data_IF_272293046217
#
_entry.id   IF_272293046217
#
_cell.length_a   1.000
_cell.length_b   1.000
_cell.length_c   1.000
_cell.angle_alpha   90.00
_cell.angle_beta   90.00
_cell.angle_gamma   90.00
#
_symmetry.space_group_name_H-M   'P 1'
#
loop_
_entity.id
_entity.type
_entity.pdbx_description
1 polymer ?
#
# COMPACT_ATOMS: atom_id res chain seq x y z
N UNK A 1 3.49 13.62 3.64
CA UNK A 1 2.76 13.28 2.48
C UNK A 1 4.28 12.67 1.62
N UNK A 2 4.12 11.54 1.68
CA UNK A 2 4.83 10.81 0.72
C UNK A 2 4.00 10.35 -0.66
N UNK A 3 4.67 11.89 -1.40
CA UNK A 3 4.25 11.61 -2.79
C UNK A 3 5.96 11.02 -3.80
N UNK A 4 5.69 9.77 -3.48
CA UNK A 4 6.63 9.56 -4.35
C UNK A 4 6.27 10.00 -6.03
N UNK A 5 6.84 11.01 -6.82
CA UNK A 5 6.30 11.66 -7.88
C UNK A 5 6.86 10.18 -9.04
N UNK A 6 5.93 10.15 -9.92
CA UNK A 6 6.44 8.96 -10.75
C UNK A 6 6.59 9.55 -12.29
N UNK A 7 8.02 9.47 -12.73
CA UNK A 7 7.81 10.12 -13.79
C UNK A 7 7.63 8.84 -14.96
N UNK A 8 7.19 9.33 -16.12
CA UNK A 8 6.56 8.47 -17.24
C UNK A 8 7.26 7.32 -17.65
N UNK A 9 6.31 6.36 -18.16
CA UNK A 9 6.50 5.59 -19.00
C UNK A 9 7.67 4.98 -19.75
N UNK A 10 8.04 3.73 -19.23
CA UNK A 10 8.04 2.43 -20.39
C UNK A 10 8.83 1.50 -19.47
N UNK A 11 7.96 -0.01 -20.04
CA UNK A 11 8.34 -1.14 -19.48
C UNK A 11 7.71 -1.75 -18.26
N UNK A 12 6.47 -2.01 -18.97
CA UNK A 12 5.39 -2.23 -18.04
C UNK A 12 5.29 -3.68 -17.44
N UNK A 13 6.74 -4.10 -17.86
CA UNK A 13 7.12 -5.89 -17.84
C UNK A 13 8.12 -5.61 -16.15
N UNK A 14 8.52 -4.84 -15.70
CA UNK A 14 9.90 -4.63 -15.01
C UNK A 14 9.72 -4.21 -13.30
N UNK A 15 8.24 -3.43 -13.31
CA UNK A 15 7.78 -2.43 -12.23
C UNK A 15 6.85 -2.24 -11.81
N UNK A 16 6.50 -3.52 -10.97
CA UNK A 16 5.39 -4.13 -9.95
C UNK A 16 5.53 -3.01 -9.03
N UNK A 17 6.71 -2.83 -8.21
CA UNK A 17 6.90 -2.34 -7.40
C UNK A 17 8.00 -0.92 -6.95
N UNK A 18 8.48 -0.79 -8.58
CA UNK A 18 9.80 -0.11 -8.80
C UNK A 18 9.44 1.63 -8.22
N UNK A 19 8.08 1.77 -8.60
CA UNK A 19 7.56 2.90 -8.70
C UNK A 19 7.35 3.19 -7.37
N UNK A 20 7.22 2.86 -6.13
CA UNK A 20 7.28 2.96 -4.71
C UNK A 20 8.49 3.00 -4.08
N UNK A 21 9.59 2.08 -4.35
CA UNK A 21 11.02 2.16 -3.74
C UNK A 21 12.18 2.28 -4.44
N UNK A 22 11.83 2.36 -5.76
CA UNK A 22 13.50 3.19 -6.52
C UNK A 22 14.19 4.46 -6.06
N UNK A 23 13.26 5.60 -5.26
CA UNK A 23 13.47 7.17 -4.72
C UNK A 23 13.78 6.55 -3.62
N UNK A 24 13.12 5.91 -2.88
CA UNK A 24 13.34 5.12 -1.34
C UNK A 24 14.80 6.03 -0.76
N UNK A 25 15.56 5.19 -1.14
CA UNK A 25 17.30 5.65 -0.31
C UNK A 25 17.71 6.78 -0.29
N UNK A 26 17.49 7.23 -1.83
CA UNK A 26 17.78 9.14 -1.95
C UNK A 26 17.20 9.69 -1.30
N UNK A 27 15.75 9.30 -1.24
CA UNK A 27 14.98 10.44 -0.19
C UNK A 27 15.03 10.16 1.22
N UNK A 28 15.31 9.46 1.73
CA UNK A 28 15.93 8.60 3.27
C UNK A 28 16.96 9.62 3.38
N UNK A 29 17.99 9.50 2.71
CA UNK A 29 19.43 10.21 2.98
C UNK A 29 19.12 12.03 2.70
N UNK A 30 18.03 12.36 1.96
CA UNK A 30 17.56 13.87 1.84
C UNK A 30 17.15 14.65 3.01
N UNK A 31 16.07 13.63 3.24
CA UNK A 31 15.28 14.14 4.78
C UNK A 31 15.51 13.38 6.49
N UNK A 32 16.86 12.78 6.30
CA UNK A 32 17.27 12.06 7.17
C UNK A 32 16.42 11.28 8.18
N UNK A 33 15.52 10.41 7.36
CA UNK A 33 14.81 9.81 7.54
C UNK A 33 14.48 8.26 7.34
N UNK A 34 14.90 7.03 8.05
CA UNK A 34 14.82 5.69 7.63
C UNK A 34 13.65 5.24 6.49
N UNK A 35 13.97 4.44 5.84
CA UNK A 35 12.64 3.28 4.96
C UNK A 35 12.03 2.39 6.39
N UNK A 36 10.87 2.15 6.14
CA UNK A 36 10.46 0.76 6.11
C UNK A 36 9.71 0.16 5.25
N UNK A 37 9.85 -1.37 5.33
CA UNK A 37 9.49 -2.10 4.62
C UNK A 37 8.72 -3.34 5.86
N UNK A 38 7.59 -3.84 4.87
CA UNK A 38 7.42 -5.50 5.42
C UNK A 38 8.89 -6.34 5.56
N UNK A 39 9.07 -7.26 6.17
CA UNK A 39 10.31 -8.27 6.08
C UNK A 39 10.02 -9.02 4.57
N UNK A 40 8.76 -9.67 4.74
CA UNK A 40 8.69 -10.05 3.43
C UNK A 40 8.10 -10.01 2.32
N UNK A 41 8.28 -8.27 1.93
CA UNK A 41 8.89 -7.85 0.46
C UNK A 41 10.42 -7.70 0.49
N UNK A 42 11.51 -7.58 1.61
CA UNK A 42 12.75 -7.31 1.45
C UNK A 42 13.37 -8.01 0.13
N UNK A 43 12.72 -9.09 -0.30
CA UNK A 43 13.46 -9.51 -1.54
C UNK A 43 13.39 -9.17 -2.59
N UNK A 44 11.98 -8.42 -3.14
CA UNK A 44 11.79 -7.23 -3.74
C UNK A 44 12.75 -5.52 -3.81
N UNK A 45 12.84 -5.46 -2.53
CA UNK A 45 13.63 -3.84 -1.84
C UNK A 45 15.19 -4.93 -2.67
N UNK A 46 16.13 -5.80 -1.80
CA UNK A 46 16.79 -6.21 -2.46
C UNK A 46 17.28 -6.49 -3.98
N UNK A 47 16.53 -7.04 -4.95
CA UNK A 47 16.51 -6.51 -5.97
C UNK A 47 16.67 -5.33 -6.38
N UNK A 48 15.59 -4.70 -6.05
CA UNK A 48 15.56 -3.03 -6.51
C UNK A 48 16.84 -2.01 -6.14
N UNK A 49 17.10 -2.43 -4.38
CA UNK A 49 17.58 -1.42 -3.84
C UNK A 49 19.21 -2.39 -3.26
N UNK A 50 20.03 -2.61 -3.56
CA UNK A 50 21.12 -3.95 -3.85
C UNK A 50 21.92 -2.69 -2.66
N UNK A 51 22.17 -3.30 -1.66
CA UNK A 51 22.50 -3.16 -0.25
C UNK A 51 22.29 -1.92 0.72
N UNK A 52 21.06 -1.66 0.20
CA UNK A 52 19.85 -0.34 1.29
C UNK A 52 19.65 -1.05 1.90
N UNK A 53 19.38 -0.21 3.35
CA UNK A 53 19.06 -0.53 4.52
C UNK A 53 17.69 -0.21 4.55
N UNK A 54 16.72 -0.95 5.31
CA UNK A 54 15.26 -0.77 5.37
C UNK A 54 15.25 -1.13 7.31
N UNK A 55 13.82 -0.68 7.99
CA UNK A 55 13.59 -0.99 9.28
C UNK A 55 12.45 -1.72 8.76
N UNK A 56 11.83 -3.07 9.77
CA UNK A 56 10.92 -3.85 9.93
C UNK A 56 9.79 -2.89 10.07
N UNK A 57 8.79 -3.10 9.09
CA UNK A 57 7.49 -2.81 9.06
C UNK A 57 6.40 -3.85 9.88
N UNK A 58 6.04 -3.84 10.63
CA UNK A 58 5.20 -4.75 11.22
C UNK A 58 4.01 -4.80 11.27
N UNK A 59 2.93 -5.59 11.31
CA UNK A 59 1.79 -5.92 11.42
C UNK A 59 1.27 -5.34 13.08
N UNK A 60 -0.10 -4.07 13.60
CA UNK A 60 0.13 -3.29 14.16
C UNK A 60 1.09 -2.45 14.66
N UNK A 61 2.04 -2.30 14.07
CA UNK A 61 3.40 -0.79 14.45
C UNK A 61 2.17 0.25 14.48
N UNK A 62 2.52 1.27 14.89
CA UNK A 62 2.11 2.96 15.50
C UNK A 62 3.41 3.20 15.43
N UNK A 63 2.84 4.33 14.43
CA UNK A 63 3.80 5.76 14.67
C UNK A 63 2.88 6.95 15.17
N UNK A 64 3.34 7.96 15.99
CA UNK A 64 3.02 9.33 16.08
C UNK A 64 3.60 10.06 15.65
N UNK A 65 2.95 10.82 14.38
CA UNK A 65 3.77 12.13 13.60
C UNK A 65 2.95 13.29 13.79
N UNK A 66 3.42 14.51 14.26
CA UNK A 66 2.68 15.67 14.53
C UNK A 66 1.59 15.64 15.36
N UNK A 67 1.72 14.47 16.23
CA UNK A 67 0.53 14.17 16.98
C UNK A 67 -0.99 13.47 16.90
N UNK A 68 -0.42 12.39 15.39
CA UNK A 68 -1.21 12.57 14.60
C UNK A 68 -1.04 10.81 14.87
N UNK A 69 -1.94 9.62 15.33
CA UNK A 69 -0.93 8.04 15.40
C UNK A 69 -1.84 8.04 14.18
N UNK A 70 -0.53 6.91 13.33
CA UNK A 70 -0.30 6.13 12.24
C UNK A 70 -0.72 4.79 12.52
N UNK A 71 -1.68 3.90 12.53
CA UNK A 71 -1.35 2.40 12.95
C UNK A 71 -1.48 1.65 11.03
N UNK A 72 0.00 0.51 11.05
CA UNK A 72 -0.07 0.03 10.41
C UNK A 72 -0.90 -1.45 10.23
N UNK A 73 -1.03 -2.19 9.24
CA UNK A 73 -2.63 -2.77 9.18
C UNK A 73 -1.87 -3.72 7.53
N UNK A 74 -1.54 -5.17 7.96
CA UNK A 74 -1.09 -5.74 6.80
C UNK A 74 -2.25 -6.29 5.87
N UNK A 75 -1.67 -5.96 5.00
CA UNK A 75 -2.77 -6.29 3.55
C UNK A 75 -2.29 -6.85 2.66
N UNK A 76 -1.81 -8.15 3.13
CA UNK A 76 -1.07 -9.25 2.22
C UNK A 76 -2.15 -9.17 0.33
N UNK A 77 -1.18 -8.89 -0.77
CA UNK A 77 -1.96 -9.45 -2.05
C UNK A 77 -1.30 -9.09 -2.99
N UNK A 78 -1.48 -7.41 -3.40
CA UNK A 78 -1.05 -7.42 -4.35
C UNK A 78 0.54 -7.43 -4.59
N UNK A 79 1.32 -7.35 -3.41
CA UNK A 79 2.45 -7.98 -2.64
C UNK A 79 2.46 -9.07 -1.49
N UNK A 80 3.02 -9.99 -1.40
CA UNK A 80 3.52 -10.73 -0.11
C UNK A 80 3.13 -9.23 1.05
N UNK A 81 4.35 -8.38 1.29
CA UNK A 81 4.50 -7.39 2.04
C UNK A 81 3.37 -6.26 2.04
N UNK A 82 2.76 -6.25 1.50
CA UNK A 82 1.47 -5.01 1.15
C UNK A 82 1.22 -4.91 2.49
N UNK A 83 0.92 -3.20 3.04
CA UNK A 83 0.67 -2.29 3.99
C UNK A 83 -0.35 -1.55 3.80
N UNK A 84 -1.39 -1.16 4.50
CA UNK A 84 -2.16 0.27 4.61
C UNK A 84 -1.60 0.97 6.14
N UNK A 85 -1.85 1.89 5.92
CA UNK A 85 -1.47 2.84 7.24
C UNK A 85 -2.70 3.87 7.29
N UNK A 86 -3.35 3.48 8.37
CA UNK A 86 -4.46 3.83 9.01
C UNK A 86 -4.00 5.67 10.09
N UNK A 87 -4.59 6.09 9.69
CA UNK A 87 -4.56 7.69 10.69
C UNK A 87 -6.30 7.92 11.42
N UNK A 88 -6.90 6.89 12.02
CA UNK A 88 -7.82 7.06 12.85
C UNK A 88 -8.77 8.66 13.05
N UNK A 89 -7.86 8.80 13.83
CA UNK A 89 -7.74 10.65 14.40
C UNK A 89 -8.34 11.29 13.21
N UNK A 90 -7.32 11.33 11.82
CA UNK A 90 -7.62 12.10 11.26
C UNK A 90 -8.72 11.63 9.44
N UNK A 91 -9.28 10.31 9.89
CA UNK A 91 -10.00 9.95 8.99
C UNK A 91 -9.43 9.52 7.97
N UNK A 92 -8.27 9.36 7.68
CA UNK A 92 -7.57 8.72 6.59
C UNK A 92 -6.68 7.61 6.62
N UNK A 93 -7.04 6.52 5.55
CA UNK A 93 -6.39 5.49 5.04
C UNK A 93 -5.24 5.65 3.93
N UNK A 94 -4.27 5.32 4.10
CA UNK A 94 -3.04 5.71 2.81
C UNK A 94 -3.08 3.43 2.23
N UNK A 95 -3.45 3.30 1.74
CA UNK A 95 -3.44 2.36 1.22
C UNK A 95 -2.93 1.68 -0.17
N UNK A 96 -2.13 2.39 -0.07
CA UNK A 96 -0.73 2.37 -1.74
C UNK A 96 -1.60 1.40 -2.63
N UNK A 97 -1.07 0.29 -2.70
CA UNK A 97 -1.72 -0.19 -4.03
C UNK A 97 -2.60 -1.75 -3.66
N UNK A 98 -3.22 -1.44 -2.24
CA UNK A 98 -4.47 -2.57 -1.89
C UNK A 98 -5.63 -1.97 -1.99
N UNK A 99 -6.39 -0.79 -2.66
CA UNK A 99 -7.48 -0.30 -2.73
C UNK A 99 -7.43 0.75 -3.39
N UNK A 100 -7.87 1.12 -4.61
CA UNK A 100 -8.20 2.01 -5.25
C UNK A 100 -9.64 2.54 -5.34
N UNK A 101 -9.87 3.63 -6.85
CA UNK A 101 -10.91 4.37 -6.89
C UNK A 101 -11.63 2.98 -7.53
N UNK A 102 -12.75 2.25 -7.64
CA UNK A 102 -13.34 1.61 -8.38
C UNK A 102 -12.79 -0.31 -8.12
N UNK A 103 -11.95 -0.26 -7.60
CA UNK A 103 -11.51 -1.71 -7.05
C UNK A 103 -9.95 -2.10 -5.90
N UNK A 104 -9.67 -3.52 -6.05
CA UNK A 104 -8.60 -3.78 -5.33
C UNK A 104 -7.70 -3.18 -6.22
N UNK A 105 -6.11 -3.35 -6.06
CA UNK A 105 -5.18 -3.10 -6.77
C UNK A 105 -4.84 -4.67 -7.75
N UNK A 106 -4.18 -3.99 -8.54
CA UNK A 106 -3.81 -5.34 -9.56
C UNK A 106 -3.09 -6.53 -8.84
N UNK A 107 -3.59 -7.61 -9.28
CA UNK A 107 -3.00 -8.69 -9.24
C UNK A 107 -2.77 -9.80 -10.66
N UNK A 108 -2.51 -10.92 -10.09
CA UNK A 108 -2.22 -11.61 -11.65
C UNK A 108 -0.62 -11.43 -12.05
N UNK A 109 0.12 -11.19 -11.23
CA UNK A 109 1.64 -11.24 -11.52
C UNK A 109 2.57 -11.83 -10.63
N UNK A 110 3.55 -12.12 -10.57
CA UNK A 110 4.36 -12.66 -9.63
C UNK A 110 4.18 -11.94 -8.45
N UNK A 111 3.96 -13.20 -7.55
CA UNK A 111 4.09 -12.62 -5.66
C UNK A 111 2.49 -12.10 -5.28
N UNK A 112 1.32 -11.98 -6.42
CA UNK A 112 0.79 -11.15 -6.01
C UNK A 112 -0.59 -12.39 -6.63
N UNK A 113 -1.74 -12.28 -5.41
CA UNK A 113 -3.08 -12.96 -5.06
C UNK A 113 -4.13 -12.25 -5.10
N UNK A 114 -5.40 -12.48 -6.26
CA UNK A 114 -6.64 -12.16 -6.07
C UNK A 114 -7.07 -12.13 -4.36
N UNK A 115 -7.16 -13.19 -4.93
CA UNK A 115 -8.02 -13.74 -3.60
C UNK A 115 -7.77 -13.52 -1.89
N UNK A 116 -5.90 -13.36 -1.97
CA UNK A 116 -5.27 -12.90 -0.71
C UNK A 116 -5.99 -11.37 -0.84
N UNK A 117 -5.92 -10.78 -1.51
CA UNK A 117 -5.83 -9.39 -0.93
C UNK A 117 -7.39 -8.70 -1.63
N UNK A 118 -8.25 -9.93 -1.56
CA UNK A 118 -9.62 -9.92 -1.01
C UNK A 118 -9.96 -10.38 0.21
N UNK A 119 -9.16 -10.83 1.00
CA UNK A 119 -9.16 -11.52 2.15
C UNK A 119 -8.82 -10.26 3.21
N UNK A 120 -7.30 -9.43 2.37
CA UNK A 120 -6.75 -8.41 3.22
C UNK A 120 -8.08 -7.28 3.42
N UNK A 121 -9.11 -6.84 2.07
CA UNK A 121 -9.82 -6.14 2.35
C UNK A 121 -10.92 -6.12 3.25
N UNK A 122 -11.35 -7.48 3.14
CA UNK A 122 -12.77 -7.78 3.97
C UNK A 122 -11.97 -7.74 5.32
N UNK A 123 -11.17 -8.43 5.90
CA UNK A 123 -10.46 -8.23 7.38
C UNK A 123 -10.03 -7.23 7.50
N UNK A 124 -9.48 -6.51 6.88
CA UNK A 124 -8.84 -5.32 7.70
C UNK A 124 -9.00 -3.69 7.40
N UNK A 125 -9.89 -3.37 6.40
CA UNK A 125 -9.92 -2.24 5.17
C UNK A 125 -11.35 -1.78 5.07
N UNK A 126 -11.83 -2.76 4.81
CA UNK A 126 -13.71 -2.25 4.34
C UNK A 126 -14.70 -2.44 5.71
N UNK A 127 -14.23 -2.45 6.67
CA UNK A 127 -14.89 -2.48 7.71
C UNK A 127 -14.45 -0.98 8.80
N UNK A 128 -13.59 -0.05 7.98
CA UNK A 128 -13.70 1.10 8.86
C UNK A 128 -14.30 2.06 8.19
N UNK A 129 -14.69 3.01 8.98
CA UNK A 129 -15.73 3.84 9.06
C UNK A 129 -16.08 4.47 7.37
N UNK A 130 -17.35 4.90 7.07
CA UNK A 130 -17.61 4.64 5.32
C UNK A 130 -17.06 5.95 5.08
N UNK A 131 -17.32 7.06 6.26
CA UNK A 131 -16.68 8.45 5.55
C UNK A 131 -14.71 8.65 5.42
N UNK A 132 -13.86 7.04 5.99
CA UNK A 132 -12.37 7.29 5.81
C UNK A 132 -12.21 7.51 4.40
N UNK A 133 -11.23 8.87 4.41
CA UNK A 133 -10.69 8.81 3.06
C UNK A 133 -9.33 8.14 2.62
N UNK A 134 -9.92 7.41 1.32
CA UNK A 134 -8.49 5.94 1.29
C UNK A 134 -7.69 7.24 0.24
N UNK A 135 -6.35 7.36 0.54
CA UNK A 135 -5.54 7.78 -0.08
C UNK A 135 -4.67 7.05 -1.32
N UNK A 136 -4.94 6.79 -2.57
CA UNK A 136 -4.42 5.71 -3.41
C UNK A 136 -2.89 5.64 -3.37
N UNK A 137 -1.93 4.78 -3.75
CA UNK A 137 -0.87 4.99 -4.13
C UNK A 137 -0.91 5.67 -5.64
N UNK A 138 -2.15 5.74 -6.55
CA UNK A 138 -2.27 6.32 -7.98
C UNK A 138 -3.34 6.16 -8.00
N UNK A 139 -3.68 7.47 -8.93
CA UNK A 139 -5.30 7.85 -9.44
C UNK A 139 -5.43 8.80 -8.43
N UNK A 140 -6.88 8.34 -8.68
CA UNK A 140 -7.89 9.42 -7.46
C UNK A 140 -8.06 9.24 -6.30
N UNK A 141 -8.68 9.68 -5.20
CA UNK A 141 -8.99 9.49 -3.97
C UNK A 141 -10.33 8.83 -3.99
N UNK A 142 -10.40 8.42 -3.33
CA UNK A 142 -11.81 7.62 -2.60
C UNK A 142 -12.30 7.40 -1.00
N UNK A 143 -13.33 6.82 -0.87
CA UNK A 143 -13.57 6.34 0.41
C UNK A 143 -14.44 5.39 0.72
N UNK A 144 -14.07 5.00 2.25
CA UNK A 144 -14.64 2.90 2.28
C UNK A 144 -15.84 2.77 1.65
N UNK A 145 -16.68 3.85 2.16
CA UNK A 145 -18.16 3.80 1.79
C UNK A 145 -18.32 3.83 0.56
N UNK A 146 -17.89 4.35 -0.64
CA UNK A 146 -17.79 4.46 -1.81
C UNK A 146 -17.11 2.96 -2.51
N UNK A 147 -16.37 2.49 -1.59
CA UNK A 147 -15.77 0.81 -2.47
C UNK A 147 -16.21 -0.26 -1.87
N UNK A 148 -16.86 -0.10 0.00
CA UNK A 148 -16.89 -1.48 -0.08
C UNK A 148 -18.52 -2.46 -0.67
N UNK A 149 -19.66 -1.07 -0.73
CA UNK A 149 -20.36 -2.21 -1.55
C UNK A 149 -20.08 -3.37 -2.75
N UNK A 150 -19.06 -2.34 -3.03
CA UNK A 150 -18.90 -3.39 -4.39
C UNK A 150 -17.70 -4.32 -4.30
N UNK A 151 -17.84 -4.66 -3.12
CA UNK A 151 -16.97 -6.05 -2.86
C UNK A 151 -16.91 -7.51 -3.71
N UNK A 152 -18.57 -7.94 -3.58
CA UNK A 152 -18.84 -8.88 -4.55
C UNK A 152 -19.34 -8.78 -5.94
N UNK A 153 -18.77 -7.77 -6.60
CA UNK A 153 -18.80 -7.60 -7.83
C UNK A 153 -17.60 -7.78 -8.12
N UNK A 154 -16.30 -7.06 -7.52
CA UNK A 154 -15.17 -7.40 -7.41
C UNK A 154 -14.46 -9.53 -7.46
N UNK A 155 -15.09 -9.98 -6.24
CA UNK A 155 -15.35 -11.29 -6.19
C UNK A 155 -15.85 -11.72 -7.60
N UNK A 156 -17.11 -11.51 -8.27
CA UNK A 156 -17.33 -11.96 -9.31
C UNK A 156 -16.55 -11.64 -10.49
N UNK A 157 -16.15 -11.07 -10.76
CA UNK A 157 -15.09 -9.84 -11.45
C UNK A 157 -13.82 -10.97 -11.60
N UNK A 158 -13.06 -11.12 -10.85
CA UNK A 158 -11.99 -12.06 -10.35
C UNK A 158 -10.46 -11.27 -11.00
N UNK A 159 -11.12 -10.27 -10.89
CA UNK A 159 -9.71 -9.09 -10.86
C UNK A 159 -9.75 -7.95 -10.57
#
# INVERSE_FOLDING_TARGET
>A
STHCISSAASDVYKRQHSDHIDAAPELSRLVDAPVYLHPTDGFLWQRQNPGAHYRQLLDGATFTIAGTDLRVMSTPGHSPGSVVIYAEEAGELFSGDTLFQGGPGATGRSFSSFDTIIHSLQKSVLDLPAETVVRTGHGDHTTIGAEAPHLEEWIRRGF
#
